data_IF_901285670329
#
_entry.id   IF_901285670329
#
_cell.length_a   1.000
_cell.length_b   1.000
_cell.length_c   1.000
_cell.angle_alpha   90.00
_cell.angle_beta   90.00
_cell.angle_gamma   90.00
#
_symmetry.space_group_name_H-M   'P 1'
#
loop_
_entity.id
_entity.type
_entity.pdbx_description
1 polymer ?
#
# COMPACT_ATOMS: atom_id res chain seq x y z
N UNK A 1 12.41 19.99 -35.51
CA UNK A 1 13.46 20.06 -34.24
C UNK A 1 12.65 20.89 -33.08
N UNK A 2 12.30 19.73 -32.28
CA UNK A 2 12.32 20.22 -30.92
C UNK A 2 13.32 20.12 -29.51
N UNK A 3 13.02 21.45 -28.98
CA UNK A 3 14.83 21.74 -28.16
C UNK A 3 14.19 20.43 -26.86
N UNK A 4 15.06 19.27 -26.53
CA UNK A 4 14.45 18.80 -25.34
C UNK A 4 14.65 19.83 -23.77
N UNK A 5 13.37 19.38 -23.24
CA UNK A 5 13.33 19.91 -21.78
C UNK A 5 14.25 19.41 -21.21
N UNK A 6 15.59 19.20 -20.57
CA UNK A 6 15.96 18.74 -19.46
C UNK A 6 15.66 19.28 -18.39
N UNK A 7 14.34 18.78 -17.69
CA UNK A 7 14.12 18.91 -16.10
C UNK A 7 15.15 18.67 -15.36
N UNK A 8 15.78 19.55 -14.77
CA UNK A 8 16.70 19.49 -13.55
C UNK A 8 15.88 19.13 -12.74
N UNK A 9 16.52 18.04 -11.93
CA UNK A 9 16.54 18.13 -10.67
C UNK A 9 16.88 19.12 -9.55
N UNK A 10 15.48 20.47 -9.72
CA UNK A 10 16.35 20.94 -8.48
C UNK A 10 16.35 20.50 -7.11
N UNK A 11 17.65 20.65 -6.42
CA UNK A 11 17.51 19.92 -4.65
C UNK A 11 16.49 20.89 -4.37
N UNK A 12 15.49 20.90 -3.96
CA UNK A 12 14.56 21.85 -3.09
C UNK A 12 15.53 22.19 -1.96
N UNK A 13 15.32 23.75 -1.36
CA UNK A 13 15.67 24.60 -0.32
C UNK A 13 15.98 23.60 0.64
N UNK A 14 16.81 23.77 1.68
CA UNK A 14 16.91 22.87 3.09
C UNK A 14 15.95 23.15 3.96
N UNK A 15 15.51 24.48 4.05
CA UNK A 15 14.15 25.06 4.45
C UNK A 15 12.95 24.82 4.15
N UNK A 16 13.00 24.21 2.97
CA UNK A 16 11.19 23.47 2.47
C UNK A 16 11.22 22.12 2.83
N UNK A 17 12.15 21.93 2.75
CA UNK A 17 12.59 20.09 3.34
C UNK A 17 11.91 20.22 5.06
N UNK A 18 12.25 21.05 5.66
CA UNK A 18 12.08 21.29 6.77
C UNK A 18 10.38 21.70 7.63
N UNK A 19 10.19 22.51 6.74
CA UNK A 19 8.08 22.62 6.99
C UNK A 19 7.70 21.64 6.01
N UNK A 20 8.05 20.87 4.83
CA UNK A 20 7.38 19.45 4.63
C UNK A 20 7.73 18.29 5.27
N UNK A 21 8.41 18.51 6.73
CA UNK A 21 8.74 17.36 7.42
C UNK A 21 7.89 17.79 8.45
N UNK A 22 7.91 18.93 9.17
CA UNK A 22 7.07 19.58 9.92
C UNK A 22 5.09 19.26 9.47
N UNK A 23 4.82 19.72 8.35
CA UNK A 23 3.81 19.41 8.02
C UNK A 23 3.10 18.20 7.85
N UNK A 24 4.33 17.11 7.62
CA UNK A 24 3.93 15.57 7.49
C UNK A 24 3.51 14.76 8.98
N UNK A 25 4.04 15.43 9.58
CA UNK A 25 3.97 15.05 11.26
C UNK A 25 2.94 15.18 11.66
N UNK A 26 2.34 16.56 11.44
CA UNK A 26 1.05 17.18 11.76
C UNK A 26 -0.33 15.92 10.70
N UNK A 27 0.68 16.10 9.94
CA UNK A 27 -1.05 14.46 8.88
C UNK A 27 -0.73 13.43 9.51
N UNK A 28 0.48 12.67 10.33
CA UNK A 28 0.48 11.87 11.15
C UNK A 28 -0.11 11.89 11.92
N UNK A 29 -0.95 13.08 12.72
CA UNK A 29 -1.46 12.65 13.66
C UNK A 29 -3.04 11.98 13.49
N UNK A 30 -3.63 12.60 12.67
CA UNK A 30 -5.00 12.34 11.76
C UNK A 30 -4.82 10.70 11.58
N UNK A 31 -4.07 10.00 11.25
CA UNK A 31 -3.34 8.44 10.80
C UNK A 31 -3.82 8.04 12.56
N UNK A 32 -2.65 8.00 13.55
CA UNK A 32 -3.40 7.88 15.07
C UNK A 32 -4.66 7.19 15.06
N UNK A 33 -5.65 7.81 15.02
CA UNK A 33 -6.88 7.08 14.62
C UNK A 33 -7.37 5.92 14.15
N UNK A 34 -6.42 5.69 13.20
CA UNK A 34 -6.68 4.47 12.59
C UNK A 34 -5.42 3.42 13.09
N UNK A 35 -4.76 3.46 14.05
CA UNK A 35 -3.69 2.69 14.03
C UNK A 35 -3.67 1.14 14.08
N UNK A 36 -5.28 0.76 14.03
CA UNK A 36 -5.26 -0.29 13.73
C UNK A 36 -5.88 -1.07 12.86
N UNK A 37 -6.33 -0.25 12.11
CA UNK A 37 -5.94 -1.10 10.56
C UNK A 37 -4.83 -0.45 9.76
N UNK A 38 -4.13 0.55 10.65
CA UNK A 38 -2.67 0.42 9.53
C UNK A 38 -1.82 -0.07 9.73
N UNK A 39 -2.10 -0.83 11.17
CA UNK A 39 -0.96 -2.19 11.39
C UNK A 39 -1.57 -3.68 11.51
N UNK A 40 -2.89 -3.93 11.46
CA UNK A 40 -3.36 -4.96 10.36
C UNK A 40 -3.32 -5.24 8.96
N UNK A 41 -3.83 -4.19 8.24
CA UNK A 41 -3.25 -4.27 6.91
C UNK A 41 -1.96 -5.11 6.12
N UNK A 42 -1.43 -3.92 6.50
CA UNK A 42 0.51 -4.97 6.35
C UNK A 42 0.58 -6.43 6.74
N UNK A 43 0.37 -6.74 8.12
CA UNK A 43 0.16 -7.66 8.76
C UNK A 43 -0.27 -8.73 7.95
N UNK A 44 -1.99 -8.55 7.46
CA UNK A 44 -2.85 -9.46 6.67
C UNK A 44 -1.75 -9.77 5.49
N UNK A 45 -0.98 -8.69 4.99
CA UNK A 45 -0.40 -8.56 3.10
C UNK A 45 0.90 -9.62 3.60
N UNK A 46 1.40 -9.55 4.89
CA UNK A 46 3.08 -10.52 4.74
C UNK A 46 2.29 -11.80 5.07
N UNK A 47 1.27 -12.10 6.10
CA UNK A 47 0.63 -13.15 6.14
C UNK A 47 0.06 -14.24 4.58
N UNK A 48 -0.37 -13.32 3.51
CA UNK A 48 -0.46 -13.70 2.29
C UNK A 48 0.66 -14.36 1.79
N UNK A 49 1.74 -13.03 1.78
CA UNK A 49 2.64 -13.10 1.06
C UNK A 49 4.17 -14.38 1.41
N UNK A 50 3.82 -14.94 3.00
CA UNK A 50 4.20 -16.23 3.15
C UNK A 50 3.68 -17.38 2.73
N UNK A 51 1.98 -17.23 2.53
CA UNK A 51 1.96 -18.49 1.59
C UNK A 51 1.92 -18.46 0.53
N UNK A 52 2.51 -17.35 -0.46
CA UNK A 52 3.00 -17.35 -1.62
C UNK A 52 3.74 -18.49 -1.64
N UNK A 53 5.01 -17.96 -0.70
CA UNK A 53 6.05 -18.35 -0.83
C UNK A 53 6.33 -19.70 -0.41
N UNK A 54 5.60 -20.59 -0.10
CA UNK A 54 5.06 -22.36 -0.03
C UNK A 54 4.70 -22.57 -1.12
N UNK A 55 4.48 -21.95 -2.23
CA UNK A 55 3.32 -22.67 -3.23
C UNK A 55 4.61 -23.08 -4.26
N UNK A 56 6.22 -22.12 -4.45
CA UNK A 56 7.26 -23.60 -4.93
C UNK A 56 7.60 -24.23 -4.58
N UNK A 57 7.79 -24.39 -3.44
CA UNK A 57 8.06 -25.26 -2.19
C UNK A 57 7.27 -26.66 -2.71
N UNK A 58 5.79 -26.59 -2.72
CA UNK A 58 4.91 -27.63 -2.74
C UNK A 58 4.95 -28.43 -3.84
N UNK A 59 4.74 -27.14 -5.14
CA UNK A 59 4.98 -27.69 -6.48
C UNK A 59 6.04 -28.17 -6.70
N UNK A 60 7.37 -28.25 -6.08
CA UNK A 60 8.58 -29.00 -6.36
C UNK A 60 8.46 -30.14 -5.78
N UNK A 61 7.67 -30.50 -4.27
CA UNK A 61 7.78 -31.79 -4.14
C UNK A 61 6.56 -32.72 -4.72
N UNK A 62 5.50 -32.04 -5.88
CA UNK A 62 4.91 -32.26 -6.55
C UNK A 62 5.63 -33.40 -7.43
N UNK A 63 6.71 -32.47 -8.35
CA UNK A 63 7.60 -33.02 -9.30
C UNK A 63 8.17 -34.30 -9.01
N UNK A 64 8.97 -33.42 -7.76
CA UNK A 64 9.99 -34.79 -7.59
C UNK A 64 9.29 -36.12 -6.58
N UNK A 65 8.21 -36.08 -6.20
CA UNK A 65 7.76 -37.34 -5.48
C UNK A 65 6.13 -37.50 -6.24
N UNK A 66 5.82 -36.64 -6.87
CA UNK A 66 4.31 -37.52 -7.16
C UNK A 66 4.41 -37.67 -8.98
N UNK A 67 4.97 -37.19 -9.46
CA UNK A 67 5.85 -37.45 -10.95
C UNK A 67 6.18 -38.83 -11.13
N UNK A 68 7.62 -38.48 -10.14
CA UNK A 68 8.61 -39.67 -10.06
C UNK A 68 8.13 -41.12 -10.07
N UNK A 69 7.56 -40.86 -8.52
CA UNK A 69 7.33 -42.10 -7.60
C UNK A 69 5.68 -42.39 -8.21
N UNK A 70 4.96 -41.98 -9.09
CA UNK A 70 4.33 -42.33 -9.61
C UNK A 70 2.13 -43.09 -9.03
N UNK A 71 2.76 -42.08 -8.04
CA UNK A 71 1.68 -41.90 -7.18
C UNK A 71 0.52 -40.49 -7.17
N UNK A 72 -0.47 -41.05 -7.69
CA UNK A 72 -1.71 -40.25 -8.47
C UNK A 72 -2.34 -39.58 -7.22
N UNK A 73 -2.55 -40.73 -5.90
CA UNK A 73 -3.06 -39.39 -5.12
C UNK A 73 -2.65 -38.76 -4.51
N UNK A 74 -1.30 -38.95 -3.83
CA UNK A 74 -0.25 -37.87 -4.05
C UNK A 74 -0.68 -36.55 -4.36
N UNK A 75 0.14 -36.52 -5.90
CA UNK A 75 -0.45 -35.42 -7.02
C UNK A 75 -1.68 -34.97 -6.38
N UNK A 76 -3.31 -35.63 -6.15
CA UNK A 76 -4.15 -34.99 -5.33
C UNK A 76 -4.15 -34.36 -4.15
N UNK A 77 -3.85 -34.96 -3.50
CA UNK A 77 -3.45 -34.37 -1.91
C UNK A 77 -2.65 -33.24 -1.88
N UNK A 78 -1.46 -32.62 -3.15
CA UNK A 78 -0.82 -31.68 -2.85
C UNK A 78 -1.27 -30.79 -3.28
N UNK A 79 -2.17 -30.99 -4.52
CA UNK A 79 -3.76 -30.43 -5.66
C UNK A 79 -3.93 -29.36 -4.31
N UNK A 80 -4.99 -30.31 -3.68
CA UNK A 80 -6.08 -29.72 -2.88
C UNK A 80 -5.26 -29.07 -1.71
N UNK A 81 -4.44 -29.63 -1.18
CA UNK A 81 -3.30 -28.21 -0.01
C UNK A 81 -3.20 -27.33 -0.83
N UNK A 82 -2.61 -27.44 -2.32
CA UNK A 82 -2.59 -25.89 -3.13
C UNK A 82 -3.70 -24.98 -3.09
N UNK A 83 -4.78 -25.95 -3.23
CA UNK A 83 -6.32 -24.90 -3.14
C UNK A 83 -6.39 -24.74 -1.95
N UNK A 84 -6.67 -24.95 -0.84
CA UNK A 84 -6.43 -24.75 0.24
C UNK A 84 -6.14 -23.51 0.44
N UNK A 85 -4.95 -23.47 0.03
CA UNK A 85 -3.42 -22.62 0.19
C UNK A 85 -3.89 -21.24 -0.72
N UNK A 86 -4.34 -21.48 -1.53
CA UNK A 86 -4.91 -20.39 -2.10
C UNK A 86 -6.30 -19.52 -1.31
N UNK A 87 -7.25 -20.52 -1.09
CA UNK A 87 -8.41 -20.10 -0.40
C UNK A 87 -7.82 -19.09 0.26
N UNK A 88 -7.12 -19.82 1.52
CA UNK A 88 -6.66 -18.81 2.79
C UNK A 88 -6.15 -17.78 2.50
N UNK A 89 -5.05 -18.02 1.26
CA UNK A 89 -4.45 -16.51 0.99
C UNK A 89 -5.08 -15.51 0.31
N UNK A 90 -6.18 -15.53 -0.71
CA UNK A 90 -7.29 -14.72 -1.11
C UNK A 90 -8.11 -14.03 0.43
N UNK A 91 -8.80 -14.63 0.90
CA UNK A 91 -9.26 -14.40 2.19
C UNK A 91 -8.31 -13.51 3.36
N UNK A 92 -7.08 -13.73 3.15
CA UNK A 92 -6.40 -12.81 4.08
C UNK A 92 -5.61 -11.73 3.09
N UNK A 93 -6.10 -11.58 1.76
CA UNK A 93 -5.96 -10.40 0.42
C UNK A 93 -6.77 -9.64 0.53
N UNK A 94 -8.26 -10.27 0.95
CA UNK A 94 -9.43 -9.49 1.00
C UNK A 94 -9.84 -8.72 2.24
N UNK A 95 -9.33 -9.34 3.03
CA UNK A 95 -9.05 -8.83 4.69
C UNK A 95 -8.12 -7.25 4.57
N UNK A 96 -6.72 -7.77 4.07
CA UNK A 96 -5.92 -6.77 4.07
C UNK A 96 -6.32 -5.57 2.93
N UNK A 97 -7.16 -5.98 1.83
CA UNK A 97 -7.60 -4.86 1.32
C UNK A 97 -8.46 -4.06 2.08
N UNK A 98 -9.58 -4.85 2.32
CA UNK A 98 -10.21 -4.04 3.14
C UNK A 98 -10.28 -2.90 4.08
N UNK A 99 -8.64 -3.60 5.12
CA UNK A 99 -8.50 -2.57 6.40
C UNK A 99 -7.13 -1.34 6.11
N UNK A 100 -6.61 -1.38 4.92
CA UNK A 100 -6.21 -0.51 4.18
C UNK A 100 -7.05 0.49 3.60
N UNK A 101 -7.70 0.00 2.84
CA UNK A 101 -9.14 1.09 2.15
C UNK A 101 -9.74 1.84 3.89
N UNK A 102 -10.04 0.92 4.15
CA UNK A 102 -11.21 1.45 5.56
C UNK A 102 -9.79 3.02 6.10
N UNK A 103 -8.75 2.35 6.31
CA UNK A 103 -7.52 3.05 6.47
C UNK A 103 -7.36 4.63 5.93
N UNK A 104 -7.60 4.09 4.59
CA UNK A 104 -7.21 5.44 4.09
C UNK A 104 -8.23 6.47 3.92
N UNK A 105 -9.37 5.76 3.73
CA UNK A 105 -10.76 6.53 3.69
C UNK A 105 -11.03 7.58 4.65
N UNK A 106 -10.82 7.29 6.02
CA UNK A 106 -11.43 7.26 6.99
C UNK A 106 -10.32 8.69 7.64
N UNK A 107 -8.96 8.66 6.94
CA UNK A 107 -7.64 9.50 7.30
C UNK A 107 -8.02 10.62 5.82
N UNK A 108 -8.41 10.48 5.14
CA UNK A 108 -9.01 11.73 3.69
C UNK A 108 -9.88 12.35 4.27
N UNK A 109 -11.00 11.35 4.85
CA UNK A 109 -11.96 12.28 5.43
C UNK A 109 -11.45 12.91 6.86
N UNK A 110 -10.97 12.59 7.52
CA UNK A 110 -10.82 13.80 8.53
C UNK A 110 -10.00 14.71 7.93
N UNK A 111 -8.93 14.53 6.89
CA UNK A 111 -8.02 15.33 6.43
C UNK A 111 -8.87 16.16 5.26
N UNK A 112 -10.18 15.96 4.69
CA UNK A 112 -11.22 17.17 4.34
C UNK A 112 -11.97 17.78 4.96
N UNK A 113 -11.99 16.99 6.33
CA UNK A 113 -12.59 18.11 7.03
C UNK A 113 -12.01 18.93 7.77
N UNK A 114 -10.89 18.61 7.91
CA UNK A 114 -10.14 19.84 8.52
C UNK A 114 -9.54 20.59 7.99
N UNK A 115 -9.64 20.86 6.33
CA UNK A 115 -9.16 21.11 5.30
C UNK A 115 -10.31 22.37 5.17
N UNK A 116 -11.44 21.92 4.81
CA UNK A 116 -12.76 22.78 4.72
C UNK A 116 -13.12 23.76 5.78
N UNK A 117 -12.44 23.29 7.26
CA UNK A 117 -12.39 24.14 8.10
C UNK A 117 -11.78 25.56 8.47
N UNK A 118 -10.57 25.10 7.49
CA UNK A 118 -9.74 25.78 7.59
C UNK A 118 -10.02 27.09 6.43
N UNK A 119 -10.46 26.45 5.51
CA UNK A 119 -10.78 27.27 4.30
C UNK A 119 -12.18 28.40 4.72
N UNK A 120 -12.54 28.06 5.51
CA UNK A 120 -14.18 28.49 6.52
C UNK A 120 -13.32 29.56 7.29
N UNK A 121 -11.95 29.20 8.15
CA UNK A 121 -11.53 30.57 8.55
C UNK A 121 -10.47 31.62 8.28
N UNK A 122 -10.88 31.59 6.60
CA UNK A 122 -10.09 32.73 5.65
C UNK A 122 -11.04 33.63 5.47
N UNK A 123 -10.18 35.16 5.58
CA UNK A 123 -10.90 36.04 4.90
C UNK A 123 -11.06 35.90 3.82
N UNK A 124 -12.37 37.07 2.95
CA UNK A 124 -12.34 37.33 1.95
C UNK A 124 -11.44 37.31 0.86
N UNK A 125 -10.67 38.42 1.65
CA UNK A 125 -8.95 38.62 0.64
C UNK A 125 -8.73 37.29 0.47
N UNK A 126 -8.01 36.56 1.02
CA UNK A 126 -7.36 35.62 0.92
C UNK A 126 -7.90 34.74 -0.09
N UNK A 127 -8.93 34.05 -0.28
CA UNK A 127 -10.07 33.45 -0.65
C UNK A 127 -9.52 33.80 -2.13
N UNK A 128 -10.08 34.99 -2.66
CA UNK A 128 -9.45 35.75 -3.48
C UNK A 128 -8.55 35.63 -4.47
N UNK A 129 -7.39 35.57 -3.55
CA UNK A 129 -5.86 35.62 -3.88
C UNK A 129 -6.00 34.11 -4.10
N UNK A 130 -6.30 33.17 -3.31
CA UNK A 130 -5.76 31.70 -3.78
C UNK A 130 -6.70 31.37 -4.74
N UNK A 131 -7.98 31.82 -5.60
CA UNK A 131 -8.48 31.39 -6.38
C UNK A 131 -9.78 30.26 -5.73
N UNK A 132 -10.73 30.37 -6.05
CA UNK A 132 -11.87 29.28 -5.76
C UNK A 132 -11.55 27.72 -6.14
N UNK A 133 -11.27 28.02 -7.64
CA UNK A 133 -10.59 26.89 -8.54
C UNK A 133 -9.44 26.02 -7.95
N UNK A 134 -8.54 26.95 -7.59
CA UNK A 134 -7.68 26.17 -7.07
C UNK A 134 -7.95 25.50 -5.39
N UNK A 135 -8.69 25.85 -4.70
CA UNK A 135 -9.19 25.31 -3.52
C UNK A 135 -9.95 24.06 -3.87
N UNK A 136 -10.97 23.58 -4.71
CA UNK A 136 -11.75 22.78 -5.07
C UNK A 136 -10.74 21.85 -5.76
N UNK A 137 -9.87 21.89 -6.03
CA UNK A 137 -9.21 21.43 -7.10
C UNK A 137 -8.10 20.41 -5.91
N UNK A 138 -7.30 20.97 -4.63
CA UNK A 138 -6.86 20.44 -3.31
C UNK A 138 -8.33 19.97 -2.43
N UNK A 139 -9.35 20.00 -2.44
CA UNK A 139 -10.50 19.30 -1.86
C UNK A 139 -10.54 17.94 -2.54
N UNK A 140 -10.24 17.96 -4.02
CA UNK A 140 -10.89 16.52 -4.72
C UNK A 140 -9.83 16.03 -5.28
N UNK A 141 -9.27 16.69 -6.19
CA UNK A 141 -8.11 15.67 -6.94
C UNK A 141 -6.67 15.46 -5.98
N UNK A 142 -6.04 16.28 -5.26
CA UNK A 142 -5.36 16.05 -4.28
C UNK A 142 -5.38 15.75 -3.24
N UNK A 143 -6.37 15.24 -2.42
CA UNK A 143 -6.64 14.48 -1.27
C UNK A 143 -6.80 13.30 -1.84
N UNK A 144 -7.82 12.95 -3.36
CA UNK A 144 -7.53 11.65 -3.95
C UNK A 144 -6.49 10.89 -4.16
N UNK A 145 -5.20 11.95 -4.75
CA UNK A 145 -3.95 11.09 -4.48
C UNK A 145 -3.59 10.83 -3.61
N UNK A 146 -3.71 11.53 -2.40
CA UNK A 146 -3.39 11.15 -1.02
C UNK A 146 -4.21 9.87 -0.58
N UNK A 147 -4.74 10.14 -0.88
CA UNK A 147 -5.65 8.44 -0.41
C UNK A 147 -5.64 7.04 -0.95
N UNK A 148 -5.08 7.37 -2.84
CA UNK A 148 -4.78 6.09 -3.33
C UNK A 148 -2.83 6.16 -2.87
N UNK A 149 -2.16 7.07 -2.84
CA UNK A 149 -1.08 6.91 -1.81
C UNK A 149 -0.84 6.29 -0.61
N UNK A 150 -1.81 6.47 0.41
CA UNK A 150 -1.87 5.70 1.66
C UNK A 150 -2.28 4.33 1.37
N UNK A 151 -3.06 4.35 0.75
CA UNK A 151 -3.61 3.43 0.16
C UNK A 151 -2.69 2.35 -0.35
N UNK A 152 -1.80 2.43 -1.11
CA UNK A 152 -0.86 1.77 -1.83
C UNK A 152 0.44 1.33 -0.84
N UNK A 153 0.93 2.79 0.09
CA UNK A 153 1.33 2.22 0.58
C UNK A 153 1.52 1.07 1.81
N UNK A 154 0.20 1.17 2.32
CA UNK A 154 -0.34 0.18 3.11
C UNK A 154 0.11 -1.56 2.43
N UNK A 155 -0.33 -1.45 1.52
CA UNK A 155 -0.56 -2.51 1.31
C UNK A 155 0.74 -3.07 0.08
N UNK A 156 1.86 -2.13 -0.22
CA UNK A 156 2.82 -2.76 -0.90
C UNK A 156 4.08 -2.82 -0.47
N UNK A 157 4.23 -1.48 0.67
CA UNK A 157 5.55 -1.27 1.13
C UNK A 157 6.05 -2.26 1.99
N UNK A 158 5.78 -3.04 2.92
CA UNK A 158 6.15 -4.01 3.85
C UNK A 158 6.19 -5.08 2.58
N UNK A 159 4.98 -5.63 2.01
CA UNK A 159 5.06 -7.08 0.81
C UNK A 159 6.40 -6.81 -0.03
N UNK A 160 6.52 -5.73 -0.14
CA UNK A 160 8.09 -5.90 -1.81
C UNK A 160 9.31 -6.37 -1.16
N UNK A 161 9.26 -5.45 -0.22
CA UNK A 161 11.19 -6.16 0.66
C UNK A 161 10.84 -7.48 1.43
N UNK A 162 9.64 -7.83 1.79
CA UNK A 162 9.61 -9.43 1.87
C UNK A 162 9.44 -10.33 1.28
N UNK A 163 8.69 -10.54 0.09
CA UNK A 163 8.75 -11.17 -0.86
C UNK A 163 9.88 -11.42 -1.70
N UNK A 164 10.75 -10.15 -1.61
CA UNK A 164 12.18 -10.41 -2.78
C UNK A 164 13.30 -11.14 -1.91
N UNK A 165 12.99 -11.13 -0.57
CA UNK A 165 13.86 -11.49 0.77
C UNK A 165 13.46 -12.81 0.73
N UNK A 166 12.62 -13.17 0.77
CA UNK A 166 11.79 -14.36 0.78
C UNK A 166 12.34 -15.28 -0.47
N UNK A 167 12.14 -14.80 -1.62
CA UNK A 167 12.39 -15.61 -2.62
C UNK A 167 13.83 -15.68 -3.14
N UNK A 168 14.81 -14.48 -2.66
CA UNK A 168 16.24 -15.22 -2.43
C UNK A 168 16.52 -16.44 -1.61
N UNK A 169 16.12 -15.79 -0.63
CA UNK A 169 16.03 -17.42 0.74
C UNK A 169 15.91 -18.79 0.17
N UNK A 170 14.66 -18.56 -0.50
CA UNK A 170 13.65 -19.72 -1.22
C UNK A 170 15.01 -19.94 -2.25
N UNK A 171 15.24 -19.45 -3.13
CA UNK A 171 16.57 -20.04 -4.34
C UNK A 171 17.45 -20.58 -4.08
N UNK A 172 18.01 -20.14 -2.89
CA UNK A 172 19.48 -20.54 -2.40
C UNK A 172 18.90 -22.07 -1.65
N UNK A 173 17.46 -22.36 -1.40
CA UNK A 173 17.47 -23.48 -0.66
C UNK A 173 17.11 -24.48 -1.81
N UNK A 174 16.21 -24.31 -2.36
CA UNK A 174 15.96 -25.42 -3.72
C UNK A 174 17.98 -25.51 -4.31
#
# INVERSE_FOLDING_TARGET
MQPHCAVGMHRLPQKLNAKVEVKMKKLLIYMKKYRKECILAPLFKLLEATFELFVPLIVAAIIDNGIDGKSKSFIINMGLLLLALAAVGLLCSVTAQFFAAKAAIGFCTDLRAALLKKIQSFSYTVLDTLGVSGLITRMTSDINQIQTGVNLSLRLLLRSPFVVFGAMIMAFTI
#
